data_IF_252438315542
#
_entry.id   IF_252438315542
#
_cell.length_a   1.000
_cell.length_b   1.000
_cell.length_c   1.000
_cell.angle_alpha   90.00
_cell.angle_beta   90.00
_cell.angle_gamma   90.00
#
_symmetry.space_group_name_H-M   'P 1'
#
loop_
_entity.id
_entity.type
_entity.pdbx_description
1 polymer ?
#
# COMPACT_ATOMS: atom_id res chain seq x y z
N UNK A 1 -13.09 8.55 -14.89
CA UNK A 1 -12.45 8.01 -13.94
C UNK A 1 -12.46 8.60 -12.91
N UNK A 2 -13.17 7.40 -12.08
CA UNK A 2 -13.28 6.90 -10.45
C UNK A 2 -12.15 7.44 -10.01
N UNK A 3 -11.82 8.46 -9.33
CA UNK A 3 -11.16 8.60 -8.24
C UNK A 3 -11.40 8.04 -7.01
N UNK A 4 -12.05 7.40 -6.81
CA UNK A 4 -13.06 7.07 -5.72
C UNK A 4 -12.67 5.76 -5.02
N UNK A 5 -12.11 4.52 -5.48
CA UNK A 5 -12.08 3.31 -5.33
C UNK A 5 -10.54 2.36 -4.48
N UNK A 6 -9.77 3.71 -4.47
CA UNK A 6 -8.42 3.60 -3.19
C UNK A 6 -8.83 3.43 -1.81
N UNK A 7 -8.85 2.28 -1.24
CA UNK A 7 -9.62 2.24 0.26
C UNK A 7 -8.31 2.86 1.12
N UNK A 8 -7.09 2.65 0.30
CA UNK A 8 -5.76 3.47 1.29
C UNK A 8 -4.88 4.38 0.65
N UNK A 9 -4.89 5.16 1.17
CA UNK A 9 -3.92 6.16 0.43
C UNK A 9 -2.74 6.59 1.40
N UNK A 10 -1.08 6.35 0.83
CA UNK A 10 0.01 6.28 1.63
C UNK A 10 0.50 6.75 0.64
N UNK A 11 1.21 7.89 1.73
CA UNK A 11 2.88 8.71 1.26
C UNK A 11 3.86 8.47 1.82
N UNK A 12 4.63 7.70 0.67
CA UNK A 12 6.00 6.90 1.38
C UNK A 12 6.84 8.15 1.00
N UNK A 13 7.95 7.08 1.05
CA UNK A 13 9.38 7.89 1.06
C UNK A 13 9.96 6.99 -0.01
N UNK A 14 10.77 7.71 -1.00
CA UNK A 14 11.11 7.40 -2.11
C UNK A 14 12.05 5.40 -1.52
N UNK A 15 12.41 5.49 -0.15
CA UNK A 15 12.92 3.98 0.01
C UNK A 15 12.11 3.37 0.03
N UNK A 16 10.93 3.43 1.02
CA UNK A 16 9.55 2.73 0.84
C UNK A 16 8.84 2.41 -0.67
N UNK A 17 8.60 3.75 -1.22
CA UNK A 17 8.44 3.28 -2.02
C UNK A 17 9.29 1.80 -2.61
N UNK A 18 10.25 2.25 -3.14
CA UNK A 18 10.82 1.13 -3.94
C UNK A 18 10.97 0.15 -3.27
N UNK A 19 11.20 -0.48 -1.93
CA UNK A 19 11.09 -1.42 -1.58
C UNK A 19 9.36 -2.01 -1.52
N UNK A 20 8.23 -1.24 -1.61
CA UNK A 20 6.93 -1.68 -1.95
C UNK A 20 6.62 -2.23 -3.45
N UNK A 21 7.65 -2.06 -4.36
CA UNK A 21 7.81 -2.07 -5.88
C UNK A 21 8.18 -3.39 -5.78
N UNK A 22 9.60 -3.29 -5.10
CA UNK A 22 10.16 -4.53 -5.25
C UNK A 22 10.14 -5.66 -4.50
N UNK A 23 9.41 -6.10 -3.61
CA UNK A 23 8.98 -7.06 -2.52
C UNK A 23 7.45 -7.11 -2.90
N UNK A 24 6.59 -6.14 -2.86
CA UNK A 24 5.34 -6.51 -3.06
C UNK A 24 4.88 -6.79 -2.01
N UNK A 25 4.84 -5.53 -1.29
CA UNK A 25 4.64 -5.68 0.30
C UNK A 25 4.76 -4.36 1.26
N UNK A 26 4.11 -4.26 2.04
CA UNK A 26 4.09 -2.90 2.89
C UNK A 26 3.52 -3.24 4.24
N UNK A 27 3.99 -2.17 5.16
CA UNK A 27 3.74 -2.19 6.63
C UNK A 27 2.74 -1.47 7.04
N UNK A 28 1.41 -1.57 7.40
CA UNK A 28 0.29 -0.45 7.66
C UNK A 28 0.18 -0.43 9.50
N UNK A 29 -0.10 0.55 9.90
CA UNK A 29 -0.17 0.62 11.17
C UNK A 29 -1.78 -0.20 11.39
N UNK A 30 -1.81 -0.33 12.61
CA UNK A 30 -3.37 -1.09 13.23
C UNK A 30 -4.08 -0.36 13.36
N UNK A 31 -5.59 -0.61 13.23
CA UNK A 31 -6.41 0.35 12.57
C UNK A 31 -6.87 0.75 11.30
N UNK A 32 -6.26 0.86 10.08
CA UNK A 32 -6.14 0.68 8.97
C UNK A 32 -7.13 -0.50 8.51
N UNK A 33 -8.21 0.06 7.61
CA UNK A 33 -8.96 -0.94 6.79
C UNK A 33 -8.57 -1.21 5.82
N UNK A 34 -7.82 -2.58 5.87
CA UNK A 34 -7.62 -3.51 4.72
C UNK A 34 -8.14 -4.62 4.27
N UNK A 35 -8.79 -4.67 2.89
CA UNK A 35 -9.71 -5.92 2.60
C UNK A 35 -8.89 -6.72 1.35
N UNK A 36 -9.28 -7.90 0.95
CA UNK A 36 -8.44 -8.37 -0.56
C UNK A 36 -8.96 -7.87 -1.44
N UNK A 37 -8.21 -7.53 -2.79
CA UNK A 37 -9.14 -7.26 -3.79
C UNK A 37 -9.28 -5.54 -4.04
N UNK A 38 -9.24 -5.00 -2.42
CA UNK A 38 -9.03 -3.49 -2.66
C UNK A 38 -7.53 -2.55 -2.98
N UNK A 39 -8.02 -1.56 -3.56
CA UNK A 39 -6.56 -0.90 -3.96
C UNK A 39 -5.73 0.03 -2.77
N UNK A 40 -4.45 0.07 -2.80
CA UNK A 40 -3.63 1.03 -2.20
C UNK A 40 -3.13 2.56 -2.92
N UNK A 41 -3.45 3.58 -3.10
CA UNK A 41 -2.74 4.58 -3.85
C UNK A 41 -1.68 5.42 -3.18
N UNK A 42 -0.22 4.59 -3.48
CA UNK A 42 1.19 5.24 -3.32
C UNK A 42 1.62 6.25 -3.38
N UNK A 43 1.93 7.39 -3.01
CA UNK A 43 2.16 8.83 -3.49
C UNK A 43 3.71 8.78 -2.97
N UNK A 44 4.81 8.93 -3.94
CA UNK A 44 5.88 9.31 -3.53
C UNK A 44 6.50 10.92 -3.81
N UNK A 45 6.10 12.20 -2.77
CA UNK A 45 6.72 13.13 -3.01
C UNK A 45 7.90 13.80 -3.69
N UNK A 46 9.36 12.56 -3.05
CA UNK A 46 10.45 12.97 -3.45
C UNK A 46 10.92 12.67 -5.13
N UNK A 47 9.86 11.36 -5.46
CA UNK A 47 10.33 11.23 -6.78
C UNK A 47 9.24 11.80 -7.78
N UNK A 48 8.15 12.29 -7.22
CA UNK A 48 7.22 12.98 -8.24
C UNK A 48 6.49 11.65 -8.42
N UNK A 49 6.71 10.81 -7.85
CA UNK A 49 6.25 8.95 -8.63
C UNK A 49 4.66 8.52 -8.02
N UNK A 50 4.06 7.54 -8.76
CA UNK A 50 2.19 7.32 -8.30
C UNK A 50 1.99 6.07 -8.53
N UNK A 51 1.92 5.37 -7.64
CA UNK A 51 1.49 4.12 -7.89
C UNK A 51 0.65 3.14 -6.83
N UNK A 52 -0.71 2.59 -7.68
CA UNK A 52 -1.55 2.24 -7.04
C UNK A 52 -1.23 0.25 -7.03
N UNK A 53 -1.33 0.17 -6.68
CA UNK A 53 -1.13 -1.61 -5.95
C UNK A 53 -2.80 -2.33 -5.70
N UNK A 54 -2.69 -3.82 -6.16
CA UNK A 54 -4.07 -4.44 -5.24
C UNK A 54 -3.44 -5.14 -4.27
N UNK A 55 -4.45 -4.97 -3.31
CA UNK A 55 -3.67 -6.37 -1.83
C UNK A 55 -4.79 -7.69 -2.15
N UNK A 56 -3.41 -8.21 -2.17
CA UNK A 56 -3.48 -9.94 -2.83
C UNK A 56 -3.96 -10.34 -1.25
N UNK A 57 -2.94 -10.43 -0.36
CA UNK A 57 -3.43 -10.90 1.59
C UNK A 57 -2.53 -9.84 1.93
N UNK A 58 -3.27 -10.33 3.12
CA UNK A 58 -2.77 -9.32 4.67
C UNK A 58 -2.58 -10.43 6.19
N UNK A 59 -1.76 -9.74 6.99
CA UNK A 59 -1.51 -10.68 8.14
C UNK A 59 -1.37 -9.70 8.82
N UNK A 60 -2.25 -9.60 9.94
CA UNK A 60 -2.17 -8.82 11.41
C UNK A 60 -1.42 -9.21 12.05
N UNK A 61 0.09 -8.22 12.45
CA UNK A 61 0.26 -8.77 13.70
C UNK A 61 0.08 -8.07 14.59
N UNK A 62 0.98 -8.28 15.94
CA UNK A 62 0.55 -7.14 17.42
C UNK A 62 1.21 -5.93 17.03
N UNK A 63 2.01 -5.41 16.35
CA UNK A 63 2.36 -3.51 16.25
C UNK A 63 1.74 -3.22 14.78
N UNK A 64 1.84 -4.44 13.55
CA UNK A 64 1.28 -3.69 12.29
C UNK A 64 0.60 -4.56 11.71
N UNK A 65 0.21 -4.54 10.67
CA UNK A 65 -0.59 -5.39 9.65
C UNK A 65 0.57 -5.57 8.14
N UNK A 66 1.28 -6.52 7.54
CA UNK A 66 1.58 -7.02 7.00
C UNK A 66 0.67 -7.16 5.36
N UNK A 67 0.94 -6.30 4.58
CA UNK A 67 -0.03 -6.25 3.36
C UNK A 67 1.08 -6.71 2.25
N UNK A 68 0.54 -7.81 1.19
CA UNK A 68 1.13 -8.33 0.09
C UNK A 68 0.56 -7.79 -1.17
N UNK A 69 0.68 -7.47 -2.22
CA UNK A 69 0.44 -6.85 -2.68
C UNK A 69 -0.20 -8.04 -4.28
N UNK A 70 -0.29 -7.45 -5.19
CA UNK A 70 -0.72 -8.26 -6.53
C UNK A 70 0.31 -7.67 -7.41
N UNK A 71 0.73 -9.13 -8.62
CA UNK A 71 1.87 -8.65 -9.36
C UNK A 71 1.34 -7.56 -10.41
#
# INVERSE_FOLDING_TARGET
MDKDEAVVKVNATAKEFYSMRKKKQARFPIGIQVAKGKKVDVYCAQKSAFQQFVIKNFIILKNHILVKFAD
#
